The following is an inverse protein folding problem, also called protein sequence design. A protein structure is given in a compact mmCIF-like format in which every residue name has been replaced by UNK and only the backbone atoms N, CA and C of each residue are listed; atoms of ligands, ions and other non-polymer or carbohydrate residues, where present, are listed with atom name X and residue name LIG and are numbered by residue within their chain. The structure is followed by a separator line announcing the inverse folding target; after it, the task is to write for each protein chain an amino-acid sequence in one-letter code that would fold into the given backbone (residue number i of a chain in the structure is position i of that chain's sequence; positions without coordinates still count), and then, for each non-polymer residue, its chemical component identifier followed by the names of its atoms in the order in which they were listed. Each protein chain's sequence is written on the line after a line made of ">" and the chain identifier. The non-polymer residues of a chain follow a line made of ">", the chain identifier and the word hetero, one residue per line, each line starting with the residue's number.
data_IF_706473731537
#
_entry.id   IF_706473731537
#
_cell.length_a   1.000
_cell.length_b   1.000
_cell.length_c   1.000
_cell.angle_alpha   90.00
_cell.angle_beta   90.00
_cell.angle_gamma   90.00
#
_symmetry.space_group_name_H-M   'P 1'
#
loop_
_entity.id
_entity.type
_entity.pdbx_description
1 polymer ?
#
# COMPACT_ATOMS: atom_id res chain seq x y z
N UNK A 1 19.58 -41.87 13.90
CA UNK A 1 18.76 -40.55 14.26
C UNK A 1 18.19 -40.30 12.63
N UNK A 2 17.33 -40.48 12.15
CA UNK A 2 17.15 -40.55 10.20
C UNK A 2 16.73 -39.23 10.72
N UNK A 3 17.41 -38.01 9.71
CA UNK A 3 17.13 -36.55 9.35
C UNK A 3 15.92 -36.16 9.05
N UNK A 4 14.73 -35.96 9.58
CA UNK A 4 13.37 -35.44 9.41
C UNK A 4 13.10 -34.13 8.31
N UNK A 5 13.98 -33.58 6.98
CA UNK A 5 13.98 -32.26 6.61
C UNK A 5 14.70 -32.73 5.41
N UNK A 6 14.01 -33.67 4.74
CA UNK A 6 14.34 -33.35 3.02
C UNK A 6 12.66 -32.46 2.34
N UNK A 7 13.54 -31.08 2.86
CA UNK A 7 12.27 -30.25 2.21
C UNK A 7 12.61 -30.34 0.50
N UNK A 8 11.67 -30.97 -0.08
CA UNK A 8 11.60 -31.43 -1.54
C UNK A 8 11.56 -29.70 -2.10
N UNK A 9 12.56 -28.96 -2.54
CA UNK A 9 12.85 -27.80 -3.15
C UNK A 9 11.76 -28.32 -4.07
N UNK A 10 10.42 -27.39 -3.95
CA UNK A 10 9.93 -27.16 -5.40
C UNK A 10 10.42 -26.91 -6.76
N UNK A 11 10.55 -27.32 -7.50
CA UNK A 11 11.60 -27.21 -8.75
C UNK A 11 10.93 -25.82 -9.20
N UNK A 12 11.44 -24.65 -9.68
CA UNK A 12 11.12 -23.59 -9.94
C UNK A 12 11.26 -23.92 -11.46
N UNK A 13 10.03 -23.73 -12.30
CA UNK A 13 9.63 -24.18 -13.63
C UNK A 13 10.03 -23.24 -14.60
N UNK A 14 11.35 -22.24 -14.44
CA UNK A 14 11.85 -21.41 -15.09
C UNK A 14 12.61 -22.10 -16.23
N UNK A 15 12.84 -21.41 -17.34
CA UNK A 15 13.72 -21.34 -18.34
C UNK A 15 14.91 -20.17 -18.80
N UNK A 16 16.10 -20.73 -19.18
CA UNK A 16 17.08 -19.90 -19.18
C UNK A 16 16.80 -18.79 -20.16
N UNK A 17 16.43 -19.62 -21.38
CA UNK A 17 16.29 -18.36 -22.07
C UNK A 17 15.25 -17.46 -22.45
N UNK A 18 14.22 -18.01 -21.67
CA UNK A 18 13.40 -17.07 -21.02
C UNK A 18 13.88 -16.19 -20.41
N UNK A 19 14.33 -16.70 -19.04
CA UNK A 19 15.10 -15.35 -18.10
C UNK A 19 15.90 -14.29 -18.70
N UNK A 20 16.39 -14.45 -19.59
CA UNK A 20 18.19 -13.97 -20.60
C UNK A 20 17.50 -12.74 -21.17
N UNK A 21 16.02 -13.23 -21.86
CA UNK A 21 15.10 -12.42 -22.57
C UNK A 21 14.29 -11.12 -22.13
N UNK A 22 14.43 -11.90 -20.56
CA UNK A 22 13.62 -10.71 -19.84
C UNK A 22 14.58 -9.92 -18.94
N UNK A 23 15.72 -10.02 -19.42
CA UNK A 23 16.47 -8.53 -18.64
C UNK A 23 16.47 -7.72 -19.99
N UNK A 24 16.25 -7.97 -21.29
CA UNK A 24 16.13 -6.85 -22.13
C UNK A 24 14.79 -6.06 -22.13
N UNK A 25 13.72 -6.93 -21.92
CA UNK A 25 12.56 -6.23 -21.26
C UNK A 25 12.56 -4.87 -20.18
N UNK A 26 13.40 -6.11 -19.36
CA UNK A 26 13.21 -5.19 -18.36
C UNK A 26 14.11 -3.79 -18.11
N UNK A 27 15.25 -3.84 -18.99
CA UNK A 27 15.80 -2.49 -19.16
C UNK A 27 14.46 -1.42 -19.87
N UNK A 28 13.48 -1.72 -20.70
CA UNK A 28 12.37 -1.06 -21.89
C UNK A 28 11.67 -0.89 -20.70
N UNK A 29 11.70 -1.58 -19.97
CA UNK A 29 9.98 -1.86 -19.16
C UNK A 29 10.70 -0.75 -18.22
N UNK A 30 11.62 -0.08 -18.13
CA UNK A 30 12.54 0.81 -17.13
C UNK A 30 12.23 0.06 -15.22
N UNK A 31 12.85 -0.99 -15.44
CA UNK A 31 12.29 -1.40 -14.27
C UNK A 31 13.54 -1.20 -13.04
N UNK A 32 13.31 -1.05 -11.89
CA UNK A 32 14.29 -0.82 -10.49
C UNK A 32 15.63 -1.53 -10.55
N UNK A 33 16.88 -1.20 -10.63
CA UNK A 33 18.08 -1.22 -10.07
C UNK A 33 18.12 -2.76 -9.32
N UNK A 34 16.76 -2.74 -8.42
CA UNK A 34 16.80 -3.75 -7.54
C UNK A 34 16.08 -5.55 -8.24
N UNK A 35 15.17 -4.79 -8.79
CA UNK A 35 14.39 -6.03 -9.82
C UNK A 35 15.44 -6.26 -10.84
N UNK A 36 16.00 -5.60 -11.59
CA UNK A 36 16.59 -6.24 -12.83
C UNK A 36 18.26 -6.65 -11.54
N UNK A 37 18.93 -6.93 -10.72
CA UNK A 37 19.38 -7.49 -10.08
C UNK A 37 18.63 -8.63 -9.19
N UNK A 38 17.64 -8.78 -9.09
CA UNK A 38 16.88 -10.26 -9.28
C UNK A 38 16.95 -11.06 -9.83
N UNK A 39 16.63 -10.26 -11.36
CA UNK A 39 16.61 -11.21 -12.16
C UNK A 39 17.65 -12.06 -13.05
N UNK A 40 19.17 -11.21 -12.42
CA UNK A 40 20.82 -11.91 -12.33
C UNK A 40 20.21 -13.13 -11.35
N UNK A 41 19.83 -13.08 -10.54
CA UNK A 41 19.67 -13.99 -9.52
C UNK A 41 19.15 -15.13 -9.83
N UNK A 42 18.26 -15.34 -10.63
CA UNK A 42 17.17 -16.56 -11.74
C UNK A 42 18.21 -16.63 -12.67
N UNK A 43 18.89 -15.78 -13.48
CA UNK A 43 19.87 -16.69 -14.40
C UNK A 43 21.05 -17.25 -14.11
N UNK A 44 21.53 -16.65 -13.02
CA UNK A 44 22.71 -17.36 -12.47
C UNK A 44 22.28 -18.89 -11.82
N UNK A 45 21.32 -18.94 -11.02
CA UNK A 45 20.91 -19.90 -10.35
C UNK A 45 20.94 -20.95 -11.09
N UNK A 46 20.01 -20.64 -12.57
CA UNK A 46 19.57 -21.68 -13.58
C UNK A 46 21.11 -22.13 -14.51
N UNK A 47 22.11 -21.21 -14.54
CA UNK A 47 23.32 -21.46 -15.31
C UNK A 47 23.85 -22.31 -14.27
N UNK A 48 23.72 -22.35 -12.87
CA UNK A 48 24.67 -23.27 -11.87
C UNK A 48 23.96 -23.92 -11.25
N UNK A 49 23.21 -24.91 -12.38
CA UNK A 49 22.65 -26.64 -11.74
C UNK A 49 21.40 -25.99 -10.54
N UNK A 50 21.04 -25.36 -10.35
CA UNK A 50 19.61 -25.08 -9.97
C UNK A 50 20.05 -24.94 -8.40
N UNK A 51 21.48 -24.32 -8.01
CA UNK A 51 21.89 -24.39 -6.67
C UNK A 51 21.46 -23.20 -5.81
N UNK A 52 20.59 -22.86 -5.22
CA UNK A 52 20.39 -21.69 -3.96
C UNK A 52 21.14 -21.08 -3.03
N UNK A 53 22.03 -22.37 -2.60
CA UNK A 53 22.75 -21.82 -1.66
C UNK A 53 23.84 -21.17 -2.35
N UNK A 54 24.80 -21.77 -3.33
CA UNK A 54 25.59 -21.17 -4.27
C UNK A 54 25.29 -19.83 -4.61
N UNK A 55 24.21 -19.95 -5.31
CA UNK A 55 23.50 -18.35 -5.62
C UNK A 55 23.90 -17.09 -4.30
N UNK A 56 22.97 -17.50 -3.33
CA UNK A 56 22.83 -17.14 -2.23
C UNK A 56 24.32 -16.35 -1.74
N UNK A 57 25.51 -17.63 -1.99
CA UNK A 57 26.69 -17.11 -1.31
C UNK A 57 27.15 -15.83 -1.95
N UNK A 58 26.96 -16.61 -3.46
CA UNK A 58 27.74 -15.42 -4.87
C UNK A 58 26.88 -14.05 -4.72
N UNK A 59 25.44 -13.62 -4.61
CA UNK A 59 24.88 -12.64 -3.89
C UNK A 59 25.15 -11.88 -2.82
N UNK A 60 25.50 -12.53 -2.01
CA UNK A 60 25.62 -11.65 -0.66
C UNK A 60 24.17 -12.03 0.55
N UNK A 61 23.16 -12.98 -0.57
CA UNK A 61 21.90 -12.88 0.08
C UNK A 61 21.58 -13.73 0.96
N UNK A 62 20.74 -13.61 1.66
CA UNK A 62 19.98 -15.00 2.30
C UNK A 62 19.32 -15.78 1.88
N UNK A 63 19.08 -16.93 1.74
CA UNK A 63 18.45 -18.21 1.32
C UNK A 63 16.81 -17.41 1.35
N UNK A 64 16.20 -17.30 2.01
CA UNK A 64 15.07 -16.57 2.48
C UNK A 64 14.45 -15.74 1.85
N UNK A 65 15.04 -14.67 1.40
CA UNK A 65 15.19 -13.46 0.31
C UNK A 65 15.42 -13.95 -0.94
N UNK A 66 16.28 -14.97 -1.19
CA UNK A 66 15.85 -15.52 -2.63
C UNK A 66 14.40 -16.13 -2.98
N UNK A 67 14.47 -17.35 -2.03
CA UNK A 67 13.19 -17.90 -1.81
C UNK A 67 11.54 -17.01 -2.32
N UNK A 68 12.07 -16.30 -1.37
CA UNK A 68 10.94 -15.34 -1.41
C UNK A 68 10.52 -14.54 -2.60
N UNK A 69 11.85 -13.88 -3.36
CA UNK A 69 11.08 -13.15 -5.00
C UNK A 69 10.79 -14.58 -5.99
N UNK A 70 11.81 -15.96 -5.77
CA UNK A 70 11.71 -17.03 -6.38
C UNK A 70 9.76 -17.38 -6.64
N UNK A 71 9.40 -17.23 -5.32
CA UNK A 71 7.74 -17.30 -5.16
C UNK A 71 6.90 -16.76 -5.97
N UNK A 72 7.27 -15.13 -6.24
CA UNK A 72 7.23 -14.27 -6.66
C UNK A 72 7.32 -13.80 -7.88
N UNK A 73 8.30 -14.33 -8.49
CA UNK A 73 8.54 -14.05 -10.06
C UNK A 73 7.43 -14.74 -10.45
N UNK A 74 6.86 -13.75 -11.80
CA UNK A 74 6.36 -14.50 -13.11
C UNK A 74 6.87 -14.20 -14.15
N UNK A 75 7.19 -15.18 -15.08
CA UNK A 75 7.50 -14.77 -16.42
C UNK A 75 7.25 -14.00 -17.52
N UNK A 76 5.98 -13.50 -17.17
CA UNK A 76 4.88 -12.91 -18.30
C UNK A 76 4.40 -11.74 -17.34
N UNK A 77 4.96 -10.94 -16.05
CA UNK A 77 5.17 -10.26 -15.62
C UNK A 77 6.28 -9.69 -14.59
N UNK A 78 6.83 -8.90 -15.43
CA UNK A 78 7.93 -8.40 -14.48
C UNK A 78 7.94 -7.51 -13.61
N UNK A 79 6.86 -6.54 -13.46
CA UNK A 79 6.39 -5.91 -12.37
C UNK A 79 6.45 -6.53 -10.98
N UNK A 80 6.17 -7.97 -10.74
CA UNK A 80 6.16 -9.35 -9.71
C UNK A 80 7.84 -9.15 -8.85
N UNK A 81 8.50 -8.47 -9.77
CA UNK A 81 10.03 -8.29 -9.51
C UNK A 81 10.41 -6.88 -8.29
N UNK A 82 9.31 -5.93 -8.05
CA UNK A 82 9.15 -4.69 -8.14
C UNK A 82 9.45 -5.22 -6.68
N UNK A 83 10.01 -3.61 -5.82
CA UNK A 83 9.89 -3.78 -4.41
C UNK A 83 8.18 -3.42 -4.04
N UNK A 84 7.55 -4.46 -3.32
CA UNK A 84 6.56 -3.68 -2.88
C UNK A 84 6.20 -2.88 -1.49
N UNK A 85 5.05 -1.87 -1.51
CA UNK A 85 5.44 -1.14 -0.24
C UNK A 85 5.24 -2.19 1.03
N UNK A 86 6.19 -1.80 1.71
CA UNK A 86 6.09 -2.13 3.31
C UNK A 86 5.23 -1.36 3.97
N UNK A 87 4.07 -1.23 4.34
CA UNK A 87 3.43 0.30 4.57
C UNK A 87 2.22 -1.24 4.82
N UNK A 88 2.24 -1.30 6.36
CA UNK A 88 1.70 -2.24 6.95
C UNK A 88 -0.94 -2.27 6.07
N UNK A 89 -1.14 -3.23 5.60
CA UNK A 89 -2.55 -2.45 4.83
C UNK A 89 -3.56 -2.07 5.40
N UNK A 90 -3.12 -2.96 7.30
CA UNK A 90 -4.31 -2.07 8.36
C UNK A 90 -3.35 -1.00 9.20
N UNK A 91 -3.62 0.24 9.31
CA UNK A 91 -3.28 1.03 10.00
C UNK A 91 -4.55 1.19 11.27
N UNK A 92 -4.10 1.41 12.37
CA UNK A 92 -5.48 1.65 13.16
C UNK A 92 -5.84 3.33 13.01
N UNK A 93 -6.83 3.43 12.74
CA UNK A 93 -7.55 4.16 12.42
C UNK A 93 -7.78 5.53 13.74
N UNK A 94 -7.66 6.56 14.17
CA UNK A 94 -8.01 7.34 15.21
C UNK A 94 -9.31 6.98 15.50
N UNK A 95 -9.82 6.89 16.85
CA UNK A 95 -10.63 6.62 17.60
C UNK A 95 -11.67 7.94 18.24
N UNK A 96 -11.28 9.31 17.36
CA UNK A 96 -11.95 10.33 17.85
C UNK A 96 -13.54 10.55 17.07
N UNK A 97 -14.20 10.29 17.75
CA UNK A 97 -15.60 10.34 17.55
C UNK A 97 -15.84 11.72 16.59
N UNK A 98 -16.90 11.42 15.59
CA UNK A 98 -17.33 12.73 14.71
C UNK A 98 -17.67 14.17 15.40
N UNK A 99 -18.39 13.84 16.69
CA UNK A 99 -19.27 14.47 17.64
C UNK A 99 -17.92 15.78 18.15
N UNK A 100 -16.77 15.25 18.85
CA UNK A 100 -15.86 15.47 19.00
C UNK A 100 -15.03 16.69 18.18
N UNK A 101 -14.57 15.89 16.74
CA UNK A 101 -14.05 16.46 15.94
C UNK A 101 -14.89 17.91 15.38
N UNK A 102 -16.37 17.74 15.45
CA UNK A 102 -17.40 18.89 15.06
C UNK A 102 -17.35 19.92 16.07
N UNK A 103 -16.79 19.57 17.44
CA UNK A 103 -16.60 20.38 18.58
C UNK A 103 -15.66 21.35 17.77
N UNK A 104 -14.44 20.65 17.98
CA UNK A 104 -13.13 21.24 17.98
C UNK A 104 -13.29 22.34 16.55
N UNK A 105 -13.80 21.98 15.02
CA UNK A 105 -14.06 22.79 14.09
C UNK A 105 -14.71 23.91 14.71
N UNK A 106 -15.50 24.07 15.49
CA UNK A 106 -16.77 25.03 16.04
C UNK A 106 -15.77 26.10 16.88
N UNK A 107 -14.82 25.54 17.72
CA UNK A 107 -13.79 26.25 18.67
C UNK A 107 -12.82 27.09 17.54
N UNK A 108 -12.21 26.38 16.23
CA UNK A 108 -11.42 26.79 15.65
C UNK A 108 -11.79 28.12 14.72
N UNK A 109 -13.73 27.40 14.36
CA UNK A 109 -13.87 29.05 13.65
C UNK A 109 -14.34 29.99 14.49
N UNK A 110 -14.80 30.21 15.73
CA UNK A 110 -15.05 31.03 15.97
C UNK A 110 -13.60 32.00 16.25
N UNK A 111 -12.50 31.25 17.33
CA UNK A 111 -10.82 31.79 17.28
C UNK A 111 -10.77 31.32 16.60
N UNK A 112 -9.51 31.73 15.33
CA UNK A 112 -8.67 31.19 14.96
C UNK A 112 -7.71 30.79 15.20
N UNK A 113 -7.24 31.52 16.09
CA UNK A 113 -5.73 31.62 16.77
C UNK A 113 -5.39 30.74 18.12
N UNK A 114 -6.75 30.11 18.38
CA UNK A 114 -6.62 30.12 20.14
C UNK A 114 -5.65 28.74 20.01
N UNK A 115 -4.83 28.14 20.74
CA UNK A 115 -4.03 27.00 21.04
C UNK A 115 -5.07 25.91 21.33
N UNK A 116 -4.20 24.66 20.84
CA UNK A 116 -4.57 23.84 21.10
C UNK A 116 -5.27 23.17 22.29
N UNK A 117 -4.23 23.72 23.69
CA UNK A 117 -4.77 23.42 25.11
C UNK A 117 -6.08 24.11 25.52
N UNK A 118 -6.29 25.34 25.29
CA UNK A 118 -7.32 26.61 25.21
C UNK A 118 -8.41 25.48 24.57
N UNK A 119 -8.36 24.97 23.51
CA UNK A 119 -9.58 23.99 22.95
C UNK A 119 -9.59 22.84 24.00
N UNK A 120 -8.94 22.13 24.18
CA UNK A 120 -9.05 20.53 25.13
C UNK A 120 -9.85 21.47 26.49
N UNK A 121 -9.33 22.25 27.42
CA UNK A 121 -9.98 23.06 28.15
C UNK A 121 -11.42 23.57 28.21
N UNK A 122 -12.03 24.02 27.20
CA UNK A 122 -13.08 24.13 26.80
C UNK A 122 -13.76 23.27 26.42
N UNK A 123 -13.85 22.20 25.53
CA UNK A 123 -14.16 21.53 25.60
C UNK A 123 -14.98 20.56 26.83
N UNK A 124 -13.77 20.31 27.91
CA UNK A 124 -13.77 19.82 29.42
C UNK A 124 -14.79 20.61 29.87
N UNK A 125 -15.02 22.13 29.59
CA UNK A 125 -15.74 22.83 30.53
C UNK A 125 -16.99 22.95 29.66
N UNK A 126 -17.47 23.20 28.67
CA UNK A 126 -18.41 23.56 27.93
C UNK A 126 -19.17 22.11 27.64
N UNK A 127 -18.85 20.99 27.60
CA UNK A 127 -18.91 19.72 26.63
C UNK A 127 -19.01 18.66 27.73
N UNK A 128 -17.85 18.41 28.66
CA UNK A 128 -17.88 17.40 29.49
C UNK A 128 -16.56 16.55 29.13
N UNK A 129 -16.24 16.87 27.61
CA UNK A 129 -15.47 16.05 26.89
C UNK A 129 -13.99 16.26 27.03
N UNK A 130 -13.30 14.99 27.66
CA UNK A 130 -12.02 14.98 27.90
C UNK A 130 -11.17 14.64 26.79
N UNK A 131 -9.86 15.45 26.38
CA UNK A 131 -9.59 14.88 25.41
C UNK A 131 -8.35 15.74 26.07
N UNK A 132 -6.64 14.75 25.37
CA UNK A 132 -5.24 15.97 25.52
C UNK A 132 -5.56 16.60 23.94
N UNK A 133 -4.88 17.84 24.36
CA UNK A 133 -4.37 18.74 23.88
C UNK A 133 -3.70 18.68 22.58
N UNK A 134 -2.75 16.95 23.17
CA UNK A 134 -2.11 16.55 21.63
C UNK A 134 -3.03 15.84 20.44
N UNK A 135 -4.02 14.97 21.07
CA UNK A 135 -5.08 14.65 20.29
C UNK A 135 -6.04 15.87 19.52
N UNK A 136 -6.20 16.81 20.48
CA UNK A 136 -6.91 18.58 19.71
C UNK A 136 -5.93 18.46 18.36
N UNK A 137 -4.55 18.54 18.59
CA UNK A 137 -3.16 18.70 17.61
C UNK A 137 -3.71 17.74 16.53
N UNK A 138 -3.59 16.64 16.61
CA UNK A 138 -3.76 15.69 16.04
C UNK A 138 -5.36 15.92 14.70
N UNK A 139 -6.06 16.02 15.45
CA UNK A 139 -7.57 15.87 15.03
C UNK A 139 -7.23 17.47 13.68
N UNK A 140 -6.97 18.63 14.36
CA UNK A 140 -6.88 20.01 13.24
C UNK A 140 -5.96 19.57 12.51
N UNK A 141 -4.61 18.91 12.64
CA UNK A 141 -3.34 18.62 11.45
C UNK A 141 -3.98 18.04 10.64
N UNK A 142 -4.83 16.84 11.04
CA UNK A 142 -5.67 15.50 9.89
C UNK A 142 -6.75 16.36 8.99
N UNK A 143 -7.66 17.30 9.64
CA UNK A 143 -8.58 17.92 9.64
C UNK A 143 -8.63 19.17 8.33
N UNK A 144 -7.40 19.67 8.63
CA UNK A 144 -6.97 21.07 8.29
C UNK A 144 -7.33 22.24 9.02
N UNK A 145 -7.68 22.38 10.03
CA UNK A 145 -8.39 23.15 10.48
C UNK A 145 -8.02 24.22 10.86
N UNK A 146 -6.99 25.49 9.75
CA UNK A 146 -6.15 25.99 10.22
C UNK A 146 -7.06 27.29 9.41
N UNK A 147 -7.66 28.29 10.11
CA UNK A 147 -8.54 29.01 9.07
C UNK A 147 -8.12 30.54 9.75
N UNK A 148 -6.91 30.79 10.44
CA UNK A 148 -6.71 31.99 10.39
C UNK A 148 -5.41 32.37 9.24
N UNK A 149 -5.38 34.19 8.77
CA UNK A 149 -4.77 34.27 7.85
C UNK A 149 -3.13 34.62 7.95
N UNK A 150 -2.70 33.79 8.84
CA UNK A 150 -1.03 34.24 8.94
C UNK A 150 -0.69 33.42 8.10
N UNK A 151 0.81 33.72 7.92
CA UNK A 151 1.96 33.28 6.50
C UNK A 151 2.14 31.78 7.14
N UNK A 152 2.45 31.58 8.50
CA UNK A 152 2.42 30.10 8.86
C UNK A 152 1.21 29.14 8.87
N UNK A 153 -0.09 29.65 8.93
CA UNK A 153 -1.56 28.79 8.55
C UNK A 153 -1.97 28.80 6.75
N UNK A 154 -1.20 29.36 6.11
CA UNK A 154 -1.27 29.81 4.66
C UNK A 154 -0.09 28.51 4.47
N UNK A 155 0.97 28.26 4.83
CA UNK A 155 2.02 27.24 4.74
C UNK A 155 1.16 25.85 4.97
N UNK A 156 0.42 25.91 6.04
CA UNK A 156 0.20 24.38 6.48
C UNK A 156 -1.32 24.47 6.08
N UNK A 157 -1.93 25.02 5.29
CA UNK A 157 -2.83 24.62 4.32
C UNK A 157 -2.65 24.27 2.86
N UNK A 158 -1.03 24.66 2.38
CA UNK A 158 -0.39 23.96 1.37
C UNK A 158 -0.20 22.61 1.47
N UNK A 159 0.53 22.79 2.58
CA UNK A 159 0.85 21.62 2.65
C UNK A 159 -0.16 20.24 3.48
N UNK A 160 -1.62 20.42 3.72
CA UNK A 160 -2.50 19.86 4.29
C UNK A 160 -3.37 19.34 3.15
N UNK A 161 -3.19 20.17 2.00
CA UNK A 161 -3.96 20.05 0.45
C UNK A 161 -3.17 19.13 -0.83
N UNK A 162 -1.71 19.09 0.11
CA UNK A 162 -0.75 18.26 -0.75
C UNK A 162 -1.07 16.90 -0.23
N UNK A 163 -1.06 16.96 1.22
CA UNK A 163 -1.03 15.66 1.76
C UNK A 163 -2.45 14.61 1.18
N UNK A 164 -3.24 15.72 1.36
CA UNK A 164 -4.76 14.90 0.89
C UNK A 164 -4.59 14.88 -0.91
N UNK A 165 -4.12 15.52 -1.55
CA UNK A 165 -3.90 14.70 -3.29
C UNK A 165 -3.01 13.76 -3.28
N UNK A 166 -1.71 13.63 -2.62
CA UNK A 166 -1.19 12.32 -2.53
C UNK A 166 -1.60 11.03 -2.13
N UNK A 167 -2.91 11.32 -1.12
CA UNK A 167 -3.73 10.06 -0.61
C UNK A 167 -4.88 9.85 -1.66
N UNK A 168 -5.02 10.88 -2.20
CA UNK A 168 -6.30 10.59 -3.17
C UNK A 168 -5.68 9.58 -4.15
N UNK A 169 -4.30 10.14 -4.92
CA UNK A 169 -3.77 9.24 -6.04
C UNK A 169 -3.04 8.16 -5.74
N UNK A 170 -2.42 7.69 -4.33
CA UNK A 170 -2.39 6.24 -3.78
C UNK A 170 -3.67 5.62 -3.96
N UNK A 171 -5.12 6.40 -3.42
CA UNK A 171 -6.49 5.28 -3.41
C UNK A 171 -6.66 4.97 -4.69
N UNK A 172 -6.54 5.86 -5.86
CA UNK A 172 -7.16 5.48 -7.23
C UNK A 172 -6.14 5.06 -7.97
N UNK A 173 -4.69 4.71 -7.62
CA UNK A 173 -3.91 4.01 -8.57
C UNK A 173 -4.47 2.15 -7.45
N UNK A 174 -4.32 2.58 -6.30
CA UNK A 174 -5.44 1.40 -5.65
C UNK A 174 -6.24 0.40 -6.39
N UNK A 175 -7.39 1.41 -6.74
CA UNK A 175 -8.87 0.93 -6.96
C UNK A 175 -8.36 -0.14 -8.54
N UNK A 176 -7.33 1.06 -9.51
CA UNK A 176 -7.06 0.61 -10.92
C UNK A 176 -6.81 -0.46 -10.52
N UNK A 177 -5.89 -1.30 -9.52
CA UNK A 177 -5.08 -2.60 -9.84
C UNK A 177 -6.14 -4.01 -9.12
N UNK A 178 -7.56 -3.06 -8.82
CA UNK A 178 -8.70 -4.25 -8.38
C UNK A 178 -8.85 -5.22 -9.60
N UNK A 179 -9.21 -6.57 -10.20
CA UNK A 179 -9.29 -6.97 -10.74
C UNK A 179 -10.88 -6.97 -11.37
N UNK A 180 -11.46 -6.63 -12.26
CA UNK A 180 -12.46 -6.35 -12.67
C UNK A 180 -13.53 -7.85 -12.52
N UNK A 181 -14.85 -7.88 -11.50
CA UNK A 181 -15.26 -8.61 -11.34
C UNK A 181 -15.73 -9.30 -12.22
N UNK A 182 -15.74 -10.30 -13.07
CA UNK A 182 -15.83 -11.38 -14.19
C UNK A 182 -17.37 -11.11 -14.50
N UNK A 183 -17.51 -10.33 -15.16
CA UNK A 183 -19.28 -10.21 -15.33
C UNK A 183 -20.06 -11.47 -15.56
N UNK A 184 -20.85 -11.37 -14.67
CA UNK A 184 -21.52 -12.59 -14.37
C UNK A 184 -22.64 -12.90 -16.35
N UNK A 185 -21.78 -12.94 -17.48
CA UNK A 185 -22.69 -13.82 -18.19
C UNK A 185 -23.74 -14.58 -17.93
N UNK A 186 -24.92 -14.63 -17.91
CA UNK A 186 -25.51 -15.16 -17.55
C UNK A 186 -27.44 -14.83 -17.58
N UNK A 187 -27.25 -13.91 -18.49
CA UNK A 187 -29.04 -13.76 -19.11
C UNK A 187 -29.06 -14.20 -20.12
N UNK A 188 -29.48 -15.21 -20.48
CA UNK A 188 -30.14 -15.74 -21.99
C UNK A 188 -31.29 -16.29 -21.92
N UNK A 189 -32.30 -15.78 -21.86
CA UNK A 189 -33.63 -16.32 -22.55
C UNK A 189 -34.74 -17.11 -21.94
N UNK A 190 -35.79 -16.37 -21.73
CA UNK A 190 -36.89 -17.27 -21.47
C UNK A 190 -38.37 -16.23 -21.54
N UNK A 191 -38.62 -15.77 -23.15
CA UNK A 191 -39.90 -14.84 -22.83
C UNK A 191 -40.67 -15.94 -23.92
N UNK A 192 -41.48 -16.09 -22.90
CA UNK A 192 -43.08 -16.11 -22.89
C UNK A 192 -43.54 -17.48 -24.22
N UNK A 193 -45.03 -17.08 -24.41
CA UNK A 193 -46.32 -17.60 -23.65
C UNK A 193 -46.78 -18.85 -23.71
N UNK A 194 -48.33 -18.98 -23.30
CA UNK A 194 -49.78 -19.81 -24.00
C UNK A 194 -49.80 -20.68 -22.94
N UNK A 195 -51.40 -21.50 -23.03
CA UNK A 195 -52.27 -21.00 -22.95
C UNK A 195 -53.68 -21.43 -22.35
N UNK A 196 -54.81 -20.61 -21.60
CA UNK A 196 -55.66 -21.49 -21.30
C UNK A 196 -56.47 -22.21 -20.16
N UNK A 197 -57.53 -22.07 -19.44
CA UNK A 197 -58.81 -21.68 -19.20
C UNK A 197 -59.17 -21.77 -18.01
#
# INVERSE_FOLDING_TARGET
>A
MASKYTRKHKAFRWNLKEVRSLQRRATRLELSVDARKRLRWFEYYLTHNTNVSLTCRYYGIARSTFLRWAQRFRASDLSTLEEESRRPKNVREPETPLHVVTLIRQCRVAEPLISKDKISESLQRDHGVRISSATVGRVIARQGFFFAETPAHRRKRKEAAERQRQSSFVHEKQQAEDPIPPETVGEVFGISPTFSS
#
